data_IF_414438201089
#
_entry.id   IF_414438201089
#
_cell.length_a   1.000
_cell.length_b   1.000
_cell.length_c   1.000
_cell.angle_alpha   90.00
_cell.angle_beta   90.00
_cell.angle_gamma   90.00
#
_symmetry.space_group_name_H-M   'P 1'
#
loop_
_entity.id
_entity.type
_entity.pdbx_description
1 polymer ?
#
# COMPACT_ATOMS: atom_id res chain seq x y z
N UNK A 1 25.97 4.84 -6.05
CA UNK A 1 25.52 4.68 -4.19
C UNK A 1 24.26 4.99 -4.46
N UNK A 2 22.65 3.94 -4.02
CA UNK A 2 21.94 4.68 -3.83
C UNK A 2 22.01 5.30 -2.29
N UNK A 3 21.41 6.37 -2.60
CA UNK A 3 20.81 7.21 -1.30
C UNK A 3 19.52 6.78 -0.94
N UNK A 4 19.62 6.21 0.40
CA UNK A 4 18.06 5.86 0.61
C UNK A 4 16.73 7.24 0.91
N UNK A 5 15.93 7.58 0.32
CA UNK A 5 15.02 8.49 0.51
C UNK A 5 14.10 7.77 1.90
N UNK A 6 14.02 8.72 2.72
CA UNK A 6 13.00 8.36 4.30
C UNK A 6 12.04 9.47 3.71
N UNK A 7 10.69 8.49 4.04
CA UNK A 7 9.68 9.09 3.97
C UNK A 7 8.89 8.97 5.24
N UNK A 8 8.84 9.67 6.21
CA UNK A 8 8.04 9.57 7.42
C UNK A 8 6.04 9.29 7.45
N UNK A 9 5.69 8.65 8.68
CA UNK A 9 4.57 7.63 9.10
C UNK A 9 4.25 9.37 9.37
N UNK A 10 2.99 9.79 8.70
CA UNK A 10 2.26 10.85 9.70
C UNK A 10 1.59 10.06 10.42
N UNK A 11 1.35 11.04 11.70
CA UNK A 11 -0.10 10.51 12.64
C UNK A 11 -1.05 10.29 11.86
N UNK A 12 -2.07 9.51 12.13
CA UNK A 12 -3.02 9.36 10.93
C UNK A 12 -2.81 8.56 9.64
N UNK A 13 -2.21 8.42 9.43
CA UNK A 13 -1.78 7.26 7.81
C UNK A 13 -2.28 6.45 7.87
N UNK A 14 -2.99 6.17 6.66
CA UNK A 14 -3.80 5.36 6.63
C UNK A 14 -2.87 3.75 6.28
N UNK A 15 -2.62 2.60 6.51
CA UNK A 15 -1.74 1.66 5.92
C UNK A 15 -3.12 0.88 5.59
N UNK A 16 -3.42 0.66 3.93
CA UNK A 16 -4.07 -0.89 3.56
C UNK A 16 -3.43 -1.84 3.04
N UNK A 17 -3.85 -2.77 3.07
CA UNK A 17 -3.71 -3.79 2.19
C UNK A 17 -4.19 -4.46 0.48
N UNK A 18 -4.18 -4.05 -0.22
CA UNK A 18 -4.77 -4.58 -1.08
C UNK A 18 -4.86 -6.09 -1.80
N UNK A 19 -5.96 -6.57 -1.50
CA UNK A 19 -5.97 -7.98 -2.21
C UNK A 19 -7.11 -8.11 -3.61
N UNK A 20 -6.56 -8.41 -4.60
CA UNK A 20 -7.50 -8.90 -5.86
C UNK A 20 -8.00 -9.56 -5.36
N UNK A 21 -9.71 -9.18 -5.74
CA UNK A 21 -10.92 -8.96 -5.57
C UNK A 21 -11.30 -10.44 -6.04
N UNK A 22 -11.81 -11.68 -5.18
CA UNK A 22 -12.13 -12.77 -6.05
C UNK A 22 -13.06 -12.21 -6.87
N UNK A 23 -12.99 -13.10 -7.99
CA UNK A 23 -14.63 -12.86 -9.16
C UNK A 23 -15.60 -13.16 -8.81
N UNK A 24 -15.92 -12.31 -8.18
CA UNK A 24 -17.71 -12.17 -8.21
C UNK A 24 -18.45 -11.03 -8.68
N UNK A 25 -19.19 -11.53 -9.46
CA UNK A 25 -19.95 -10.67 -10.76
C UNK A 25 -20.56 -9.42 -10.18
N UNK A 26 -20.44 -8.79 -9.24
CA UNK A 26 -21.28 -7.91 -8.77
C UNK A 26 -20.12 -5.96 -8.52
N UNK A 27 -19.14 -6.60 -9.30
CA UNK A 27 -18.38 -5.16 -9.03
C UNK A 27 -18.20 -4.81 -10.23
N UNK A 28 -18.61 -3.95 -10.77
CA UNK A 28 -18.56 -3.04 -12.43
C UNK A 28 -17.13 -3.37 -12.73
N UNK A 29 -16.14 -3.58 -11.80
CA UNK A 29 -14.55 -3.90 -12.48
C UNK A 29 -14.06 -5.24 -12.43
N UNK A 30 -14.32 -5.87 -13.38
CA UNK A 30 -13.12 -7.20 -13.66
C UNK A 30 -11.79 -6.93 -13.32
N UNK A 31 -11.11 -7.34 -12.39
CA UNK A 31 -9.68 -7.06 -12.03
C UNK A 31 -10.02 -6.30 -11.06
N UNK A 32 -10.24 -5.21 -9.81
CA UNK A 32 -10.62 -4.52 -9.01
C UNK A 32 -9.76 -5.25 -7.63
N UNK A 33 -9.40 -4.26 -6.66
CA UNK A 33 -9.16 -4.93 -5.48
C UNK A 33 -10.00 -4.45 -4.34
N UNK A 34 -9.61 -5.31 -3.58
CA UNK A 34 -10.32 -4.71 -2.16
C UNK A 34 -9.29 -4.16 -1.49
N UNK A 35 -9.64 -3.31 -0.60
CA UNK A 35 -8.58 -2.42 0.44
C UNK A 35 -9.05 -2.93 2.04
N UNK A 36 -7.96 -3.45 2.93
CA UNK A 36 -8.50 -3.22 4.33
C UNK A 36 -7.31 -2.99 5.24
N UNK A 37 -7.39 -2.58 6.26
CA UNK A 37 -6.33 -1.90 7.03
C UNK A 37 -5.29 -2.53 7.15
N UNK A 38 -4.29 -2.36 7.73
CA UNK A 38 -2.86 -3.50 8.06
C UNK A 38 -2.07 -2.51 8.74
N UNK A 39 -1.60 -3.60 10.06
CA UNK A 39 -0.84 -2.91 10.77
C UNK A 39 1.00 -2.54 10.37
N UNK A 40 1.26 -2.11 10.32
CA UNK A 40 3.04 -1.24 10.35
C UNK A 40 3.91 -2.81 10.20
N UNK A 41 3.43 -3.71 11.64
CA UNK A 41 4.30 -4.66 11.86
C UNK A 41 4.08 -5.78 10.86
N UNK A 42 2.97 -5.51 9.84
CA UNK A 42 3.04 -6.67 8.77
C UNK A 42 3.35 -6.58 7.73
N UNK A 43 3.82 -5.37 7.34
CA UNK A 43 4.39 -5.21 6.13
C UNK A 43 5.73 -6.42 5.84
N UNK A 44 6.13 -6.91 4.92
CA UNK A 44 6.97 -7.62 4.44
C UNK A 44 8.26 -7.51 3.14
N UNK A 45 9.54 -8.19 3.61
CA UNK A 45 9.98 -8.01 2.02
C UNK A 45 9.59 -8.21 0.93
N UNK A 46 9.26 -7.60 -0.14
CA UNK A 46 8.57 -8.24 -1.76
C UNK A 46 7.19 -7.58 -1.38
N UNK A 47 6.55 -6.89 -0.43
CA UNK A 47 5.83 -6.17 -0.80
C UNK A 47 5.82 -4.71 -1.56
N UNK A 48 4.91 -4.50 -2.22
CA UNK A 48 4.72 -3.24 -3.25
C UNK A 48 3.66 -2.35 -2.49
N UNK A 49 4.34 -0.56 -2.45
CA UNK A 49 3.99 -0.04 -1.45
C UNK A 49 3.29 1.54 -2.96
N UNK A 50 2.15 1.87 -2.74
CA UNK A 50 1.80 3.00 -3.44
C UNK A 50 1.76 3.99 -2.49
N UNK A 51 2.24 5.48 -2.93
CA UNK A 51 2.53 6.40 -1.44
C UNK A 51 2.24 7.36 -1.73
N UNK A 52 1.08 7.81 -1.12
CA UNK A 52 0.55 9.38 -1.35
C UNK A 52 0.88 10.09 -0.06
N UNK A 53 1.85 10.90 -0.75
CA UNK A 53 2.44 11.98 0.38
C UNK A 53 2.63 13.64 0.16
N UNK A 54 2.93 14.10 1.03
CA UNK A 54 2.95 15.57 1.13
C UNK A 54 3.72 16.30 2.09
N UNK A 55 4.24 17.48 1.78
CA UNK A 55 5.14 18.35 2.71
C UNK A 55 4.59 18.76 3.63
N UNK A 56 5.23 18.42 4.81
CA UNK A 56 4.90 19.37 5.64
C UNK A 56 6.39 19.63 6.84
N UNK A 57 6.17 21.05 7.22
CA UNK A 57 7.63 21.32 7.52
C UNK A 57 8.84 20.96 6.89
N UNK A 58 8.60 20.99 5.46
CA UNK A 58 10.16 21.10 4.98
C UNK A 58 10.48 19.40 5.01
N UNK A 59 9.66 18.15 5.18
CA UNK A 59 10.16 17.22 5.29
C UNK A 59 8.62 16.42 4.44
N UNK A 60 9.02 15.29 3.49
CA UNK A 60 7.80 14.75 3.05
C UNK A 60 7.32 13.71 3.69
N UNK A 61 6.02 13.46 3.99
CA UNK A 61 5.82 12.69 4.77
C UNK A 61 3.99 11.73 4.48
N UNK A 62 4.07 10.65 4.53
CA UNK A 62 3.21 10.00 3.67
C UNK A 62 1.94 10.37 4.19
N UNK A 63 1.08 10.18 3.81
CA UNK A 63 -1.09 10.69 4.07
C UNK A 63 -2.04 8.84 4.11
N UNK A 64 -1.53 8.92 3.19
CA UNK A 64 -2.07 7.10 2.35
C UNK A 64 -0.79 6.41 2.16
N UNK A 65 -1.14 5.08 2.32
CA UNK A 65 -0.17 3.89 2.30
C UNK A 65 -0.94 2.62 1.42
N UNK A 66 -0.91 2.20 0.24
CA UNK A 66 -1.79 1.11 -0.08
C UNK A 66 -0.63 -0.01 -0.02
N UNK A 67 -0.82 -1.34 -0.21
CA UNK A 67 0.48 -1.78 0.10
C UNK A 67 -0.12 -3.05 -1.02
N UNK A 68 0.21 -3.50 -2.00
CA UNK A 68 -0.22 -4.76 -2.67
C UNK A 68 1.06 -5.61 -2.54
N UNK A 69 0.95 -7.15 -1.95
CA UNK A 69 1.63 -8.38 -1.78
C UNK A 69 1.51 -9.12 -2.92
N UNK A 70 2.33 -9.03 -3.99
CA UNK A 70 2.74 -10.14 -4.64
C UNK A 70 1.96 -12.13 -3.99
N UNK A 71 0.79 -12.14 -4.66
CA UNK A 71 1.08 -13.54 -4.24
C UNK A 71 1.69 -14.57 -5.38
N UNK A 72 2.13 -15.87 -5.16
CA UNK A 72 2.96 -16.14 -6.22
C UNK A 72 1.57 -16.90 -6.86
N UNK A 73 1.41 -16.60 -7.88
CA UNK A 73 0.67 -17.16 -9.29
C UNK A 73 1.15 -18.52 -8.90
N UNK A 74 0.07 -19.73 -8.48
CA UNK A 74 0.46 -21.19 -8.52
C UNK A 74 0.50 -21.51 -10.40
N UNK A 75 2.14 -21.10 -11.06
CA UNK A 75 1.68 -21.45 -12.68
C UNK A 75 1.00 -22.79 -13.14
#
# INVERSE_FOLDING_TARGET
QEIPRVIGLAPGTKLLLAVRAADSEDTEWRGGYTESPIAVTDLKPGDFATVEAETRDGKLVAISVVVVRPTAESR
#
